data_IF_011441136602
#
_entry.id   IF_011441136602
#
_cell.length_a   1.000
_cell.length_b   1.000
_cell.length_c   1.000
_cell.angle_alpha   90.00
_cell.angle_beta   90.00
_cell.angle_gamma   90.00
#
_symmetry.space_group_name_H-M   'P 1'
#
loop_
_entity.id
_entity.type
_entity.pdbx_description
1 polymer ?
#
# COMPACT_ATOMS: atom_id res chain seq x y z
N UNK A 1 -11.05 -9.15 -9.15
CA UNK A 1 -9.77 -8.50 -9.15
C UNK A 1 -8.78 -9.88 -9.12
N UNK A 2 -7.16 -9.03 -9.38
CA UNK A 2 -6.35 -10.60 -9.58
C UNK A 2 -5.95 -10.64 -8.55
N UNK A 3 -5.68 -12.28 -8.21
CA UNK A 3 -5.10 -13.04 -7.16
C UNK A 3 -3.88 -13.48 -7.40
N UNK A 4 -3.37 -12.99 -8.84
CA UNK A 4 -1.73 -12.94 -8.88
C UNK A 4 -0.68 -12.38 -8.10
N UNK A 5 0.37 -12.44 -7.22
CA UNK A 5 0.66 -11.82 -6.84
C UNK A 5 1.37 -10.75 -7.16
N UNK A 6 2.34 -10.56 -8.15
CA UNK A 6 2.88 -9.62 -8.88
C UNK A 6 1.62 -8.79 -9.54
N UNK A 7 0.90 -9.78 -10.04
CA UNK A 7 0.09 -8.40 -10.62
C UNK A 7 -1.02 -7.93 -10.05
N UNK A 8 -1.32 -8.30 -8.69
CA UNK A 8 -2.08 -7.66 -7.55
C UNK A 8 -1.03 -6.57 -7.21
N UNK A 9 -0.33 -6.31 -6.97
CA UNK A 9 1.27 -5.55 -6.52
C UNK A 9 0.87 -4.42 -7.58
N UNK A 10 1.25 -4.42 -8.34
CA UNK A 10 1.83 -3.74 -9.90
C UNK A 10 0.46 -2.96 -10.40
N UNK A 11 -0.62 -3.39 -10.44
CA UNK A 11 -1.94 -3.18 -10.70
C UNK A 11 -3.39 -2.85 -9.63
N UNK A 12 -3.47 -3.98 -9.01
CA UNK A 12 -5.01 -3.86 -8.13
C UNK A 12 -4.40 -2.91 -7.05
N UNK A 13 -3.68 -2.83 -6.45
CA UNK A 13 -3.15 -2.45 -4.87
C UNK A 13 -3.23 -0.75 -5.43
N UNK A 14 -2.20 -0.33 -6.28
CA UNK A 14 -2.12 1.12 -6.64
C UNK A 14 -3.90 1.76 -7.03
N UNK A 15 -4.64 0.86 -7.22
CA UNK A 15 -5.92 1.37 -7.79
C UNK A 15 -7.05 1.41 -6.99
N UNK A 16 -6.56 0.29 -5.74
CA UNK A 16 -7.39 0.69 -4.24
C UNK A 16 -7.00 1.32 -3.84
N UNK A 17 -5.63 1.56 -3.63
CA UNK A 17 -5.02 2.87 -2.90
C UNK A 17 -6.08 4.08 -3.67
N UNK A 18 -5.56 4.50 -4.79
CA UNK A 18 -6.05 5.87 -5.19
C UNK A 18 -7.38 6.07 -4.99
N UNK A 19 -8.40 5.07 -4.67
CA UNK A 19 -9.94 5.16 -4.60
C UNK A 19 -10.11 5.37 -3.25
N UNK A 20 -9.34 4.39 -2.21
CA UNK A 20 -9.45 5.04 -0.87
C UNK A 20 -8.79 6.40 -0.55
N UNK A 21 -8.04 7.43 -1.41
CA UNK A 21 -7.49 8.59 -1.09
C UNK A 21 -8.75 9.03 -1.71
N UNK A 22 -9.82 8.74 -3.06
CA UNK A 22 -10.74 9.50 -3.39
C UNK A 22 -11.70 9.70 -2.75
N UNK A 23 -12.05 8.71 -1.54
CA UNK A 23 -12.93 8.94 -0.93
C UNK A 23 -12.68 9.28 0.42
N UNK A 24 -11.81 9.41 1.12
CA UNK A 24 -11.06 10.24 2.14
C UNK A 24 -11.33 11.55 1.52
N UNK A 25 -11.00 12.03 0.69
CA UNK A 25 -11.74 13.83 -0.38
C UNK A 25 -12.50 14.02 -0.23
N UNK A 26 -13.54 12.80 -0.23
CA UNK A 26 -15.05 13.32 -1.01
C UNK A 26 -15.25 13.26 0.85
N UNK A 27 -15.26 12.74 1.66
CA UNK A 27 -15.83 12.80 3.24
C UNK A 27 -15.02 13.86 3.86
N UNK A 28 -13.54 13.87 3.81
CA UNK A 28 -13.06 15.80 4.18
C UNK A 28 -13.70 16.60 3.39
N UNK A 29 -14.20 16.79 1.77
CA UNK A 29 -14.63 17.84 2.09
C UNK A 29 -16.32 17.91 2.13
N UNK A 30 -16.97 17.31 2.21
CA UNK A 30 -18.27 16.71 3.48
C UNK A 30 -18.07 17.31 4.98
N UNK A 31 -16.97 17.73 5.51
CA UNK A 31 -16.94 18.02 6.87
C UNK A 31 -16.33 17.17 7.79
N UNK A 32 -16.25 15.61 7.50
CA UNK A 32 -15.86 15.06 8.22
C UNK A 32 -14.14 15.23 8.49
N UNK A 33 -13.88 15.52 9.66
CA UNK A 33 -13.10 15.63 10.67
C UNK A 33 -11.86 14.64 10.81
N UNK A 34 -12.71 13.84 10.97
CA UNK A 34 -11.70 12.30 10.97
C UNK A 34 -10.80 11.66 9.78
N UNK A 35 -12.02 12.12 8.41
CA UNK A 35 -11.60 11.69 7.11
C UNK A 35 -10.68 12.73 6.44
N UNK A 36 -10.35 14.39 6.97
CA UNK A 36 -9.83 15.33 6.51
C UNK A 36 -8.35 14.86 7.48
N UNK A 37 -8.28 14.69 8.55
CA UNK A 37 -6.27 14.07 9.37
C UNK A 37 -6.22 12.87 8.77
N UNK A 38 -6.70 11.85 8.29
CA UNK A 38 -6.62 10.77 7.67
C UNK A 38 -5.69 10.82 6.34
N UNK A 39 -6.31 11.91 6.03
CA UNK A 39 -6.28 12.07 4.32
C UNK A 39 -4.75 13.18 4.62
N UNK A 40 -4.60 14.04 5.59
CA UNK A 40 -3.56 14.23 5.70
C UNK A 40 -2.46 13.60 6.13
N UNK A 41 -2.62 12.92 6.99
CA UNK A 41 -1.77 11.81 7.00
C UNK A 41 -1.26 10.82 6.53
N UNK A 42 -2.11 10.39 5.31
CA UNK A 42 -1.75 10.10 4.37
C UNK A 42 -1.03 10.52 2.84
N UNK A 43 -1.48 11.91 2.77
CA UNK A 43 -0.57 13.15 1.77
C UNK A 43 0.52 13.40 2.45
N UNK A 44 1.07 13.07 3.78
CA UNK A 44 2.37 13.79 4.19
C UNK A 44 3.03 12.01 4.45
N UNK A 45 2.78 10.88 3.89
CA UNK A 45 3.50 10.05 3.80
C UNK A 45 3.99 9.75 2.46
N UNK A 46 5.29 9.55 2.72
CA UNK A 46 6.43 9.42 1.58
C UNK A 46 7.70 8.54 1.46
N UNK A 47 8.19 8.37 0.65
CA UNK A 47 9.38 7.10 0.39
C UNK A 47 8.91 5.95 -0.83
N UNK A 48 9.72 5.16 -0.43
CA UNK A 48 8.78 3.75 -1.22
C UNK A 48 9.08 1.98 -0.18
N UNK A 49 8.30 1.53 -0.37
CA UNK A 49 7.86 0.11 -0.10
C UNK A 49 8.85 -0.67 -1.13
N UNK A 50 9.45 -1.82 -1.28
CA UNK A 50 10.12 -2.84 -1.56
C UNK A 50 9.16 -3.87 -0.85
N UNK A 51 8.90 -5.04 -2.20
CA UNK A 51 8.46 -5.96 -1.94
C UNK A 51 8.72 -6.82 -3.32
N UNK A 52 9.00 -8.05 -1.91
CA UNK A 52 10.04 -9.44 -2.81
C UNK A 52 8.94 -10.37 -2.67
N UNK A 53 8.30 -11.06 -4.27
CA UNK A 53 7.50 -12.29 -4.33
C UNK A 53 8.49 -13.40 -4.35
N UNK A 54 9.08 -14.11 -3.40
CA UNK A 54 9.83 -14.81 -3.91
C UNK A 54 9.69 -15.83 -4.58
N UNK A 55 10.97 -16.33 -5.71
CA UNK A 55 10.11 -17.21 -7.01
C UNK A 55 9.47 -16.57 -8.40
N UNK A 56 8.83 -15.17 -7.52
CA UNK A 56 7.83 -14.46 -9.05
C UNK A 56 8.75 -13.09 -9.41
N UNK A 57 9.58 -12.44 -8.43
CA UNK A 57 10.20 -11.13 -8.56
C UNK A 57 9.72 -10.12 -7.82
N UNK A 58 10.02 -8.64 -7.92
CA UNK A 58 9.90 -7.25 -6.78
C UNK A 58 9.10 -6.62 -7.69
N UNK A 59 8.39 -5.88 -6.58
CA UNK A 59 7.73 -4.58 -6.90
C UNK A 59 8.70 -3.48 -5.87
N UNK A 60 8.11 -2.73 -6.51
CA UNK A 60 8.58 -0.91 -5.76
C UNK A 60 7.73 0.20 -5.64
N UNK A 61 7.26 0.27 -4.73
CA UNK A 61 5.82 0.84 -4.86
C UNK A 61 6.44 2.49 -4.06
N UNK A 62 6.16 3.39 -4.93
CA UNK A 62 6.41 5.29 -4.16
C UNK A 62 5.33 5.49 -3.87
N UNK A 63 5.77 6.20 -2.64
CA UNK A 63 4.63 7.11 -2.12
C UNK A 63 4.69 8.99 -2.48
N UNK A 64 4.06 9.53 -2.56
CA UNK A 64 4.24 10.98 -2.41
C UNK A 64 3.07 11.57 -2.97
N UNK A 65 2.64 12.57 -1.71
CA UNK A 65 1.59 13.52 -1.71
C UNK A 65 0.41 12.70 -2.52
N UNK A 66 0.24 11.38 -0.99
CA UNK A 66 -1.28 10.97 -1.64
C UNK A 66 -1.28 9.68 -2.73
N UNK A 67 -0.47 9.95 -3.64
CA UNK A 67 -0.16 9.31 -4.75
C UNK A 67 0.64 8.00 -4.50
N UNK A 68 0.24 6.81 -5.43
CA UNK A 68 1.13 5.82 -5.28
C UNK A 68 1.64 5.25 -6.54
N UNK A 69 2.65 4.89 -7.34
CA UNK A 69 2.88 4.80 -7.89
C UNK A 69 4.02 3.70 -8.27
N UNK A 70 3.82 2.58 -9.29
CA UNK A 70 4.80 1.68 -8.92
C UNK A 70 6.10 1.78 -10.09
N UNK A 71 7.72 2.06 -9.92
CA UNK A 71 8.81 1.92 -10.29
C UNK A 71 8.90 0.75 -10.95
N UNK A 72 9.55 1.27 -12.18
CA UNK A 72 10.21 0.04 -13.01
C UNK A 72 11.55 -0.11 -12.79
N UNK A 73 12.18 0.51 -11.97
CA UNK A 73 13.87 0.27 -11.56
C UNK A 73 13.71 0.67 -9.90
N UNK A 74 14.61 0.02 -9.23
CA UNK A 74 15.17 -0.13 -8.10
C UNK A 74 15.84 1.32 -7.38
N UNK A 75 14.81 2.20 -6.76
CA UNK A 75 15.41 3.56 -6.08
C UNK A 75 16.67 3.65 -5.38
N UNK A 76 17.66 4.43 -5.10
CA UNK A 76 18.16 4.87 -3.95
C UNK A 76 17.62 3.95 -2.42
N UNK A 77 18.44 3.02 -2.02
CA UNK A 77 18.28 2.21 -0.54
C UNK A 77 18.08 3.25 0.27
N UNK A 78 18.63 4.71 0.57
CA UNK A 78 17.75 5.19 1.29
C UNK A 78 16.47 5.85 1.01
N UNK A 79 15.96 5.84 0.13
CA UNK A 79 14.13 6.08 -0.32
C UNK A 79 13.07 5.09 -0.29
N UNK A 80 14.41 3.47 0.33
CA UNK A 80 13.09 2.25 0.42
C UNK A 80 12.98 2.87 2.59
N UNK A 81 11.51 2.69 2.94
CA UNK A 81 11.70 2.89 4.46
C UNK A 81 10.86 1.57 4.75
N UNK A 82 10.41 0.64 3.66
CA UNK A 82 10.06 -0.51 4.04
C UNK A 82 10.16 -1.65 3.11
N UNK A 83 10.60 -2.96 3.50
CA UNK A 83 10.91 -3.87 2.87
C UNK A 83 10.00 -4.92 3.17
N UNK A 84 9.91 -5.87 2.31
CA UNK A 84 8.77 -7.10 2.94
C UNK A 84 8.78 -8.25 1.84
N UNK A 85 9.40 -9.28 2.10
CA UNK A 85 9.76 -10.54 1.48
C UNK A 85 8.40 -11.70 1.87
N UNK A 86 8.10 -12.21 1.01
CA UNK A 86 7.24 -13.31 1.01
C UNK A 86 7.37 -14.02 0.29
N UNK A 87 6.91 -15.65 0.13
CA UNK A 87 6.91 -17.05 -0.71
C UNK A 87 5.43 -16.80 -1.95
N UNK A 88 5.52 -16.29 -3.58
CA UNK A 88 4.60 -16.58 -4.25
C UNK A 88 3.66 -17.25 -3.69
N UNK A 89 3.61 -18.15 -3.59
CA UNK A 89 2.39 -19.39 -3.13
C UNK A 89 2.04 -18.91 -1.60
N UNK A 90 2.17 -18.81 -0.53
CA UNK A 90 2.29 -17.72 0.64
C UNK A 90 1.30 -16.77 0.03
N UNK A 91 1.71 -16.00 -0.50
CA UNK A 91 1.09 -14.55 -1.26
C UNK A 91 -0.57 -14.89 -1.56
N UNK A 92 0.12 -16.10 -2.83
CA UNK A 92 -1.62 -16.01 -3.35
C UNK A 92 -2.42 -17.05 -2.63
N UNK A 93 -2.01 -17.79 -1.76
CA UNK A 93 -2.98 -18.47 -1.10
C UNK A 93 -3.72 -17.16 0.20
N UNK A 94 -2.84 -16.50 0.57
CA UNK A 94 -3.14 -14.81 1.26
C UNK A 94 -4.43 -14.41 0.79
N UNK A 95 -4.16 -13.92 -0.88
CA UNK A 95 -4.97 -13.21 -1.33
C UNK A 95 -6.25 -13.72 -1.48
N UNK A 96 -6.34 -15.09 -2.16
CA UNK A 96 -7.33 -16.18 -2.83
C UNK A 96 -8.06 -16.35 -1.29
N UNK A 97 -7.93 -16.56 0.07
CA UNK A 97 -8.34 -16.67 1.18
C UNK A 97 -8.87 -15.05 1.02
N UNK A 98 -8.43 -14.08 0.95
CA UNK A 98 -9.10 -12.78 1.14
C UNK A 98 -10.00 -12.35 0.21
N UNK A 99 -9.87 -12.77 -1.07
CA UNK A 99 -11.19 -13.30 -1.99
C UNK A 99 -11.97 -13.34 -1.99
N UNK A 100 -11.85 -15.18 -0.89
CA UNK A 100 -13.39 -15.80 -0.34
C UNK A 100 -13.58 -15.14 0.51
N UNK A 101 -13.01 -14.72 1.54
CA UNK A 101 -13.60 -13.59 2.23
C UNK A 101 -14.35 -12.26 2.15
N UNK A 102 -14.34 -12.25 0.70
CA UNK A 102 -14.64 -10.68 0.40
C UNK A 102 -13.83 -9.42 1.30
N UNK A 103 -12.81 -10.01 1.27
CA UNK A 103 -11.66 -8.75 1.99
C UNK A 103 -11.60 -8.07 0.95
N UNK A 104 -11.47 -8.54 -0.54
CA UNK A 104 -11.16 -8.03 -1.57
C UNK A 104 -12.05 -7.35 -2.56
N UNK A 105 -13.55 -7.25 -1.48
CA UNK A 105 -14.62 -6.05 -2.12
C UNK A 105 -14.36 -4.95 -2.11
N UNK A 106 -14.61 -4.21 -3.26
CA UNK A 106 -13.07 -2.45 -3.97
C UNK A 106 -13.57 -1.53 -2.85
N UNK A 107 -15.00 -1.59 -2.20
CA UNK A 107 -15.04 -0.63 -0.85
C UNK A 107 -13.95 -1.05 0.21
N UNK A 108 -14.30 -2.39 1.01
CA UNK A 108 -13.14 -2.61 2.07
C UNK A 108 -12.03 -2.78 1.79
N UNK A 109 -12.05 -3.13 0.47
CA UNK A 109 -10.12 -2.98 -0.05
C UNK A 109 -9.33 -1.64 -0.35
N UNK A 110 -10.26 -0.98 -0.50
CA UNK A 110 -9.91 0.59 -0.89
C UNK A 110 -9.47 1.12 0.73
N UNK A 111 -10.33 1.05 1.24
CA UNK A 111 -10.04 1.41 2.90
C UNK A 111 -9.11 1.16 3.08
N UNK A 112 -8.88 0.14 3.16
CA UNK A 112 -7.27 -0.99 3.73
C UNK A 112 -6.10 -0.74 2.72
N UNK A 113 -6.04 -0.92 1.79
CA UNK A 113 -4.95 0.14 0.73
C UNK A 113 -4.80 1.25 1.43
N UNK A 114 -5.68 2.46 1.75
CA UNK A 114 -5.38 3.79 1.77
C UNK A 114 -4.70 3.64 3.63
N UNK A 115 -5.19 2.68 3.80
CA UNK A 115 -5.30 2.89 5.45
C UNK A 115 -3.28 1.78 5.79
N UNK A 116 -2.51 1.50 4.64
CA UNK A 116 -1.27 1.16 4.80
C UNK A 116 -0.10 2.49 4.68
N UNK A 117 -0.55 3.85 3.73
CA UNK A 117 0.07 4.60 3.87
C UNK A 117 -0.19 5.61 5.21
N UNK A 118 0.62 6.26 6.10
CA UNK A 118 0.85 7.07 7.31
C UNK A 118 1.87 7.12 7.59
N UNK A 119 2.00 9.09 7.13
CA UNK A 119 3.07 9.77 8.14
C UNK A 119 2.67 9.50 9.37
N UNK A 120 2.22 9.69 10.09
CA UNK A 120 2.21 9.69 11.54
C UNK A 120 3.31 8.00 12.03
N UNK A 121 3.05 7.34 11.42
CA UNK A 121 3.99 6.14 11.16
C UNK A 121 5.70 6.06 11.49
N UNK A 122 5.43 6.46 9.98
CA UNK A 122 6.76 7.04 9.31
C UNK A 122 7.90 8.38 10.45
N UNK A 123 7.21 8.70 11.02
CA UNK A 123 7.43 9.52 11.82
C UNK A 123 7.89 8.89 13.42
N UNK A 124 7.02 8.61 13.84
CA UNK A 124 7.49 6.79 14.80
C UNK A 124 8.25 6.31 14.46
N UNK A 125 8.88 6.11 13.31
CA UNK A 125 10.02 5.03 13.44
C UNK A 125 11.19 5.75 13.19
N UNK A 126 11.08 7.11 12.51
CA UNK A 126 12.22 7.67 12.47
C UNK A 126 13.01 7.94 11.12
N UNK A 127 14.40 7.54 11.76
CA UNK A 127 15.20 6.85 10.45
C UNK A 127 15.40 5.25 10.45
N UNK A 128 14.83 4.46 11.36
CA UNK A 128 14.40 2.94 11.26
C UNK A 128 13.51 2.41 10.47
N UNK A 129 14.28 1.66 9.20
CA UNK A 129 13.69 1.04 8.60
C UNK A 129 12.98 -0.45 9.43
N UNK A 130 11.76 -0.65 8.57
CA UNK A 130 11.00 -2.25 8.82
C UNK A 130 11.35 -2.45 8.18
N UNK A 131 11.65 -4.00 8.08
CA UNK A 131 11.97 -5.46 7.11
C UNK A 131 11.02 -6.16 8.20
N UNK A 132 9.90 -6.85 7.15
CA UNK A 132 9.19 -7.92 7.51
C UNK A 132 9.66 -9.35 6.33
N UNK A 133 9.93 -10.22 6.99
CA UNK A 133 10.13 -11.75 6.03
C UNK A 133 8.94 -12.83 7.05
N UNK A 134 8.51 -13.09 5.96
CA UNK A 134 6.66 -13.48 6.12
C UNK A 134 7.20 -14.90 5.45
#
# INVERSE_FOLDING_TARGET
MSTEPITFLKDTFPKLFAKGVERLQAKAAGGDARAKNKLQDVEGATGTVYLEVEGEGEVFLALDGGKMTVLDAKPDASKIKLAVAAPGEAMRMLLGEAEAAGELEEDKAAKRAVGTASKNLQEALGTDSLLFHV
#
